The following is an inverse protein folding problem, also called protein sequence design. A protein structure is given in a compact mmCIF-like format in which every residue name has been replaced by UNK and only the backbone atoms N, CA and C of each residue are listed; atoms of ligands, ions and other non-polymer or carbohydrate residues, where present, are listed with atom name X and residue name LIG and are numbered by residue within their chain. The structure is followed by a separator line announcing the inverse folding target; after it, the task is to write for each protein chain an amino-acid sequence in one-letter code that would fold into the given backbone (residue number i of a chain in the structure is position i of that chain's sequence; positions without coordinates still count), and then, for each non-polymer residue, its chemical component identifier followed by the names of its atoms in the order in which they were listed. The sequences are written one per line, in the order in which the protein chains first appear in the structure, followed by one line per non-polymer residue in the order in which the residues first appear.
data_IF_611555739508
#
_entry.id   IF_611555739508
#
_cell.length_a   1.000
_cell.length_b   1.000
_cell.length_c   1.000
_cell.angle_alpha   90.00
_cell.angle_beta   90.00
_cell.angle_gamma   90.00
#
_symmetry.space_group_name_H-M   'P 1'
#
loop_
_entity.id
_entity.type
_entity.pdbx_description
1 polymer ?
2 non-polymer ?
3 non-polymer ?
4 water ?
#
# COMPACT_ATOMS: atom_id res chain seq x y z
CA UNK A 3 -25.77 6.68 -26.57
C UNK A 3 -25.27 5.28 -26.12
N UNK A 4 -24.05 5.22 -25.63
CA UNK A 4 -23.43 3.93 -25.29
C UNK A 4 -23.40 3.75 -23.78
N UNK A 5 -24.21 4.51 -23.02
CA UNK A 5 -24.10 4.50 -21.56
C UNK A 5 -24.32 3.11 -20.93
N UNK A 6 -25.27 2.32 -21.45
CA UNK A 6 -25.51 0.99 -20.88
C UNK A 6 -24.27 0.08 -20.97
N UNK A 7 -23.66 -0.08 -22.17
CA UNK A 7 -22.48 -0.95 -22.34
C UNK A 7 -21.26 -0.37 -21.59
N UNK A 8 -21.07 0.97 -21.58
CA UNK A 8 -19.95 1.56 -20.81
C UNK A 8 -20.13 1.25 -19.32
N UNK A 9 -21.35 1.47 -18.74
CA UNK A 9 -21.52 1.22 -17.28
C UNK A 9 -21.36 -0.25 -16.97
N UNK A 10 -21.90 -1.13 -17.82
CA UNK A 10 -21.67 -2.59 -17.68
C UNK A 10 -20.18 -2.94 -17.69
N UNK A 11 -19.42 -2.38 -18.64
CA UNK A 11 -17.97 -2.63 -18.73
C UNK A 11 -17.22 -2.10 -17.48
N UNK A 12 -17.53 -0.87 -17.02
CA UNK A 12 -16.94 -0.41 -15.75
C UNK A 12 -17.22 -1.40 -14.60
N UNK A 13 -18.49 -1.81 -14.43
CA UNK A 13 -18.89 -2.73 -13.33
C UNK A 13 -18.13 -4.07 -13.39
N UNK A 14 -18.13 -4.71 -14.58
CA UNK A 14 -17.43 -6.00 -14.79
C UNK A 14 -15.92 -5.84 -14.61
N UNK A 15 -15.29 -4.82 -15.23
CA UNK A 15 -13.85 -4.63 -15.07
C UNK A 15 -13.43 -4.30 -13.65
N UNK A 16 -14.19 -3.46 -12.94
CA UNK A 16 -13.84 -3.12 -11.57
C UNK A 16 -13.98 -4.36 -10.66
N UNK A 17 -15.03 -5.16 -10.89
CA UNK A 17 -15.27 -6.38 -10.08
C UNK A 17 -14.13 -7.37 -10.34
N UNK A 18 -13.83 -7.68 -11.61
CA UNK A 18 -12.85 -8.72 -11.95
C UNK A 18 -11.42 -8.31 -11.51
N UNK A 19 -11.08 -7.00 -11.64
CA UNK A 19 -9.79 -6.44 -11.25
C UNK A 19 -9.62 -6.62 -9.75
N UNK A 20 -10.65 -6.28 -8.97
CA UNK A 20 -10.60 -6.44 -7.52
C UNK A 20 -10.42 -7.94 -7.15
N UNK A 21 -11.24 -8.80 -7.76
CA UNK A 21 -11.18 -10.26 -7.48
C UNK A 21 -9.74 -10.80 -7.69
N UNK A 22 -9.10 -10.39 -8.79
CA UNK A 22 -7.77 -10.82 -9.17
C UNK A 22 -6.66 -10.17 -8.35
N UNK A 23 -6.57 -8.83 -8.41
CA UNK A 23 -5.47 -8.07 -7.78
C UNK A 23 -5.59 -7.86 -6.29
N UNK A 24 -6.79 -7.90 -5.73
CA UNK A 24 -6.93 -7.62 -4.29
C UNK A 24 -7.21 -8.94 -3.58
N UNK A 25 -8.10 -9.77 -4.13
CA UNK A 25 -8.54 -11.01 -3.48
C UNK A 25 -7.78 -12.26 -3.92
N UNK A 26 -7.02 -12.17 -5.03
CA UNK A 26 -6.31 -13.32 -5.66
C UNK A 26 -7.26 -14.54 -5.83
N UNK A 27 -8.45 -14.28 -6.34
CA UNK A 27 -9.49 -15.28 -6.50
C UNK A 27 -10.32 -14.87 -7.74
N UNK A 28 -9.72 -14.94 -8.95
CA UNK A 28 -10.45 -14.44 -10.15
C UNK A 28 -11.64 -15.32 -10.54
N UNK A 29 -12.75 -14.68 -10.95
CA UNK A 29 -13.95 -15.40 -11.37
C UNK A 29 -13.91 -15.60 -12.89
N UNK A 30 -12.98 -14.89 -13.57
CA UNK A 30 -12.80 -15.05 -15.03
C UNK A 30 -11.31 -15.24 -15.38
N UNK A 31 -10.98 -15.83 -16.55
CA UNK A 31 -9.56 -15.88 -16.95
C UNK A 31 -9.07 -14.55 -17.51
N UNK A 32 -7.75 -14.36 -17.60
CA UNK A 32 -7.19 -13.10 -18.12
C UNK A 32 -7.66 -12.79 -19.55
N UNK A 33 -7.92 -13.83 -20.36
CA UNK A 33 -8.44 -13.64 -21.71
C UNK A 33 -9.75 -12.82 -21.71
N UNK A 34 -10.62 -13.05 -20.73
CA UNK A 34 -11.91 -12.38 -20.62
C UNK A 34 -11.75 -10.97 -20.14
N UNK A 35 -10.93 -10.78 -19.08
CA UNK A 35 -10.59 -9.43 -18.60
C UNK A 35 -9.96 -8.59 -19.73
N UNK A 36 -8.96 -9.15 -20.43
CA UNK A 36 -8.25 -8.46 -21.54
C UNK A 36 -9.17 -8.08 -22.66
N UNK A 37 -10.11 -8.97 -22.99
CA UNK A 37 -11.11 -8.72 -24.04
C UNK A 37 -12.03 -7.54 -23.65
N UNK A 38 -12.55 -7.52 -22.42
CA UNK A 38 -13.43 -6.45 -21.99
C UNK A 38 -12.71 -5.13 -21.89
N UNK A 39 -11.41 -5.16 -21.52
CA UNK A 39 -10.66 -3.92 -21.40
C UNK A 39 -10.41 -3.30 -22.77
N UNK A 40 -10.07 -4.14 -23.75
CA UNK A 40 -9.83 -3.72 -25.13
C UNK A 40 -11.13 -3.09 -25.71
N UNK A 41 -12.27 -3.72 -25.43
CA UNK A 41 -13.57 -3.19 -25.84
C UNK A 41 -13.78 -1.76 -25.27
N UNK A 42 -13.54 -1.58 -23.97
CA UNK A 42 -13.68 -0.24 -23.35
C UNK A 42 -12.66 0.76 -23.88
N UNK A 43 -11.40 0.35 -24.09
CA UNK A 43 -10.40 1.25 -24.71
C UNK A 43 -10.91 1.73 -26.10
N UNK A 44 -11.49 0.81 -26.88
CA UNK A 44 -11.97 1.07 -28.24
C UNK A 44 -13.18 2.03 -28.18
N UNK A 45 -14.12 1.82 -27.21
CA UNK A 45 -15.24 2.77 -27.01
C UNK A 45 -14.70 4.16 -26.69
N UNK A 46 -13.70 4.26 -25.81
CA UNK A 46 -13.21 5.57 -25.35
C UNK A 46 -12.41 6.28 -26.43
N UNK A 47 -11.72 5.49 -27.30
CA UNK A 47 -11.06 6.05 -28.48
C UNK A 47 -12.05 6.64 -29.46
N UNK A 48 -13.11 5.89 -29.77
CA UNK A 48 -14.08 6.29 -30.82
C UNK A 48 -15.14 7.21 -30.25
N UNK A 49 -15.33 7.20 -28.94
CA UNK A 49 -16.35 8.02 -28.28
C UNK A 49 -15.73 8.58 -27.00
N UNK A 50 -14.84 9.61 -27.10
CA UNK A 50 -14.11 10.09 -25.91
C UNK A 50 -14.94 10.71 -24.80
N UNK A 51 -16.23 11.05 -25.06
CA UNK A 51 -17.10 11.61 -24.03
C UNK A 51 -17.32 10.64 -22.83
N UNK A 52 -17.06 9.33 -23.05
CA UNK A 52 -17.18 8.27 -22.04
C UNK A 52 -15.94 8.10 -21.16
N UNK A 53 -14.82 8.71 -21.54
CA UNK A 53 -13.65 8.69 -20.66
C UNK A 53 -14.03 9.30 -19.32
N UNK A 54 -13.63 8.66 -18.22
CA UNK A 54 -13.85 9.15 -16.86
C UNK A 54 -12.53 9.14 -16.12
N UNK A 55 -12.43 9.99 -15.08
CA UNK A 55 -11.26 10.06 -14.22
C UNK A 55 -10.92 8.70 -13.56
N UNK A 56 -11.94 7.88 -13.21
CA UNK A 56 -11.74 6.56 -12.58
C UNK A 56 -12.06 5.39 -13.50
N UNK A 57 -11.99 5.61 -14.82
CA UNK A 57 -12.23 4.52 -15.76
C UNK A 57 -11.23 3.37 -15.55
N UNK A 58 -11.64 2.09 -15.68
CA UNK A 58 -10.63 1.01 -15.71
C UNK A 58 -9.46 1.23 -16.70
N UNK A 59 -9.66 1.97 -17.80
CA UNK A 59 -8.58 2.20 -18.77
C UNK A 59 -7.43 3.05 -18.21
N UNK A 60 -7.67 3.82 -17.12
CA UNK A 60 -6.61 4.57 -16.43
C UNK A 60 -5.40 3.63 -16.08
N UNK A 61 -5.67 2.35 -15.78
CA UNK A 61 -4.63 1.40 -15.32
C UNK A 61 -3.57 1.14 -16.39
N UNK A 62 -3.89 1.38 -17.66
CA UNK A 62 -2.92 1.06 -18.71
C UNK A 62 -1.88 2.20 -18.88
N UNK A 63 -2.08 3.31 -18.18
CA UNK A 63 -1.19 4.48 -18.29
C UNK A 63 -1.59 5.31 -19.48
N UNK A 64 -1.11 6.53 -19.53
CA UNK A 64 -1.48 7.38 -20.66
C UNK A 64 -0.41 8.34 -21.06
N UNK A 65 -0.84 9.48 -21.58
CA UNK A 65 0.05 10.52 -22.11
C UNK A 65 0.64 11.42 -21.02
N UNK A 66 -0.15 11.86 -20.01
CA UNK A 66 0.35 12.71 -18.91
C UNK A 66 1.51 12.00 -18.16
N UNK A 67 2.55 12.74 -17.89
CA UNK A 67 3.70 12.20 -17.18
C UNK A 67 3.57 12.61 -15.72
N UNK A 68 4.00 11.75 -14.78
CA UNK A 68 4.14 12.22 -13.38
C UNK A 68 5.08 13.46 -13.37
N UNK A 69 4.77 14.47 -12.56
CA UNK A 69 5.56 15.70 -12.56
C UNK A 69 6.90 15.55 -11.79
N UNK A 70 6.94 14.59 -10.84
CA UNK A 70 7.97 14.46 -9.81
C UNK A 70 8.18 15.77 -9.00
N UNK A 71 7.17 16.68 -9.00
CA UNK A 71 7.26 17.91 -8.16
C UNK A 71 7.42 17.56 -6.68
N UNK A 72 8.21 18.36 -5.94
CA UNK A 72 8.31 18.30 -4.48
C UNK A 72 7.01 18.83 -3.89
N UNK A 73 6.33 18.00 -3.08
CA UNK A 73 5.00 18.33 -2.59
C UNK A 73 4.98 17.90 -1.14
N UNK A 74 4.44 18.76 -0.27
CA UNK A 74 4.33 18.40 1.13
C UNK A 74 3.16 17.45 1.33
N UNK A 75 3.35 16.39 2.13
CA UNK A 75 2.24 15.57 2.64
C UNK A 75 1.31 16.47 3.46
N UNK A 76 -0.01 16.14 3.49
CA UNK A 76 -0.99 16.91 4.33
C UNK A 76 -0.51 16.81 5.79
N UNK A 77 0.07 15.64 6.13
CA UNK A 77 0.53 15.33 7.48
C UNK A 77 1.86 14.63 7.32
N UNK A 78 2.92 15.04 8.03
CA UNK A 78 4.20 14.34 7.88
C UNK A 78 4.08 12.88 8.30
N UNK A 79 4.82 12.04 7.60
CA UNK A 79 4.80 10.59 7.83
C UNK A 79 5.68 10.28 9.05
N UNK A 80 5.39 9.19 9.74
CA UNK A 80 6.06 8.91 11.02
C UNK A 80 7.47 8.40 10.82
N UNK A 81 8.37 8.70 11.75
CA UNK A 81 9.71 8.14 11.72
C UNK A 81 9.83 7.19 12.90
N UNK A 82 9.90 5.89 12.65
CA UNK A 82 9.84 4.92 13.77
C UNK A 82 11.23 4.56 14.34
N UNK A 83 11.30 4.40 15.67
CA UNK A 83 12.42 3.79 16.36
C UNK A 83 12.63 2.35 15.91
N UNK A 84 13.87 1.85 16.03
CA UNK A 84 14.15 0.46 15.67
C UNK A 84 14.31 -0.44 16.90
N UNK A 85 14.07 -1.76 16.69
CA UNK A 85 14.39 -2.85 17.60
C UNK A 85 15.18 -3.90 16.83
N UNK A 86 16.17 -4.50 17.47
CA UNK A 86 17.01 -5.51 16.81
C UNK A 86 17.00 -6.87 17.49
N UNK A 87 16.27 -6.99 18.59
CA UNK A 87 16.23 -8.25 19.36
C UNK A 87 15.05 -8.26 20.29
N UNK A 88 14.84 -9.39 20.95
CA UNK A 88 13.81 -9.56 21.97
C UNK A 88 14.00 -8.58 23.16
N UNK A 89 15.26 -8.31 23.58
CA UNK A 89 15.51 -7.33 24.64
C UNK A 89 15.02 -5.92 24.34
N UNK A 90 15.21 -5.41 23.10
CA UNK A 90 14.71 -4.08 22.69
C UNK A 90 13.17 -4.02 22.75
N UNK A 91 12.52 -5.12 22.37
CA UNK A 91 11.08 -5.24 22.43
C UNK A 91 10.56 -5.30 23.88
N UNK A 92 11.27 -6.03 24.76
CA UNK A 92 10.96 -6.01 26.21
C UNK A 92 11.11 -4.60 26.79
N UNK A 93 12.13 -3.85 26.36
CA UNK A 93 12.35 -2.47 26.87
C UNK A 93 11.23 -1.52 26.45
N UNK A 94 10.82 -1.59 25.16
CA UNK A 94 9.73 -0.84 24.54
C UNK A 94 8.44 -1.06 25.33
N UNK A 95 8.13 -2.34 25.60
CA UNK A 95 6.96 -2.80 26.33
C UNK A 95 7.01 -2.33 27.80
N UNK A 96 8.16 -2.40 28.43
CA UNK A 96 8.37 -1.89 29.81
C UNK A 96 8.05 -0.42 29.91
N UNK A 97 8.62 0.44 29.03
CA UNK A 97 8.34 1.88 29.11
C UNK A 97 6.86 2.23 28.83
N UNK A 98 6.15 1.44 27.98
CA UNK A 98 4.69 1.57 27.83
C UNK A 98 3.96 1.18 29.12
N UNK A 99 4.23 -0.02 29.65
CA UNK A 99 3.57 -0.57 30.83
C UNK A 99 3.82 0.25 32.10
N UNK A 100 5.02 0.86 32.22
CA UNK A 100 5.33 1.78 33.32
C UNK A 100 4.52 3.08 33.25
N UNK A 101 4.04 3.45 32.05
CA UNK A 101 3.37 4.73 31.84
C UNK A 101 1.85 4.61 31.75
N UNK A 102 1.32 3.55 31.10
CA UNK A 102 -0.13 3.52 30.80
C UNK A 102 -0.82 2.16 31.16
N UNK A 103 -0.07 1.23 31.72
CA UNK A 103 -0.60 -0.06 32.10
C UNK A 103 -0.43 -1.10 31.01
N UNK A 104 -1.10 -2.22 31.17
CA UNK A 104 -1.04 -3.34 30.23
C UNK A 104 -2.00 -3.05 29.08
N UNK A 105 -1.46 -3.00 27.86
CA UNK A 105 -2.19 -2.62 26.66
C UNK A 105 -2.14 -3.76 25.63
N UNK A 106 -2.99 -3.67 24.62
CA UNK A 106 -2.98 -4.58 23.49
C UNK A 106 -2.01 -4.06 22.43
N UNK A 107 -1.31 -4.97 21.73
CA UNK A 107 -0.46 -4.59 20.61
C UNK A 107 -1.03 -5.04 19.30
N UNK A 108 -0.85 -4.23 18.27
CA UNK A 108 -1.02 -4.73 16.93
C UNK A 108 0.35 -5.01 16.34
N UNK A 109 0.49 -6.16 15.66
CA UNK A 109 1.71 -6.66 15.03
C UNK A 109 1.44 -6.73 13.53
N UNK A 110 2.38 -6.28 12.70
CA UNK A 110 2.19 -6.34 11.23
C UNK A 110 3.51 -6.49 10.53
N UNK A 111 3.47 -7.01 9.30
CA UNK A 111 4.70 -7.19 8.54
C UNK A 111 5.14 -5.85 7.99
N UNK A 112 6.43 -5.57 8.06
CA UNK A 112 6.96 -4.35 7.47
C UNK A 112 7.43 -4.70 6.07
N UNK A 113 6.71 -4.21 5.08
CA UNK A 113 6.94 -4.54 3.66
C UNK A 113 8.19 -3.81 3.17
N UNK A 114 9.08 -4.52 2.47
CA UNK A 114 10.30 -3.93 1.94
C UNK A 114 10.00 -3.24 0.63
N UNK A 115 9.36 -2.09 0.66
CA UNK A 115 8.96 -1.43 -0.56
C UNK A 115 9.27 0.04 -0.54
N UNK A 116 8.48 0.81 -1.28
CA UNK A 116 8.59 2.26 -1.30
C UNK A 116 7.40 2.76 -0.55
N UNK A 117 7.65 3.53 0.52
CA UNK A 117 6.60 4.16 1.31
C UNK A 117 5.93 5.25 0.48
N UNK A 118 4.58 5.27 0.47
CA UNK A 118 3.85 6.25 -0.33
C UNK A 118 2.73 6.88 0.51
N UNK A 119 2.39 8.16 0.24
CA UNK A 119 1.12 8.71 0.72
C UNK A 119 0.14 8.85 -0.44
N UNK A 120 -1.11 8.48 -0.21
CA UNK A 120 -2.13 8.45 -1.26
C UNK A 120 -3.31 9.29 -0.76
N UNK A 121 -3.48 10.44 -1.40
CA UNK A 121 -4.47 11.39 -0.97
C UNK A 121 -5.76 11.20 -1.80
N UNK A 122 -6.89 11.16 -1.10
CA UNK A 122 -8.25 10.97 -1.64
C UNK A 122 -9.00 12.23 -1.29
N UNK A 123 -9.66 12.82 -2.27
CA UNK A 123 -10.56 13.98 -2.04
C UNK A 123 -11.90 13.54 -2.56
N UNK A 124 -12.94 13.65 -1.72
CA UNK A 124 -14.28 13.23 -2.09
C UNK A 124 -14.30 11.73 -2.54
N UNK A 125 -13.41 10.91 -1.96
CA UNK A 125 -13.31 9.48 -2.21
C UNK A 125 -12.53 9.09 -3.45
N UNK A 126 -12.04 10.09 -4.23
CA UNK A 126 -11.31 9.84 -5.47
C UNK A 126 -9.83 9.97 -5.21
N UNK A 127 -9.03 9.02 -5.78
CA UNK A 127 -7.56 9.12 -5.71
C UNK A 127 -7.08 10.31 -6.55
N UNK A 128 -6.41 11.30 -5.94
CA UNK A 128 -6.05 12.54 -6.66
C UNK A 128 -4.55 12.87 -6.61
N UNK A 129 -3.81 12.25 -5.66
CA UNK A 129 -2.37 12.56 -5.45
C UNK A 129 -1.70 11.42 -4.75
N UNK A 130 -0.58 10.99 -5.29
CA UNK A 130 0.26 9.98 -4.68
C UNK A 130 1.68 10.46 -4.64
N UNK A 131 2.28 10.47 -3.43
CA UNK A 131 3.62 10.97 -3.20
C UNK A 131 4.53 9.90 -2.64
N UNK A 132 5.82 9.94 -3.00
CA UNK A 132 6.79 9.12 -2.29
C UNK A 132 6.94 9.72 -0.88
N UNK A 133 7.47 8.95 0.10
CA UNK A 133 7.72 9.47 1.45
C UNK A 133 8.66 10.70 1.47
N UNK A 134 9.71 10.65 0.66
CA UNK A 134 10.79 11.64 0.62
C UNK A 134 11.46 11.74 1.98
N UNK A 135 11.58 12.97 2.55
CA UNK A 135 12.14 13.16 3.92
C UNK A 135 11.11 12.97 5.07
N UNK A 136 9.87 12.58 4.70
CA UNK A 136 8.77 12.42 5.65
C UNK A 136 7.83 13.61 5.66
N UNK A 137 8.32 14.79 5.27
CA UNK A 137 7.51 16.01 5.17
C UNK A 137 7.13 16.31 3.70
N UNK A 138 8.12 16.21 2.81
CA UNK A 138 8.04 16.54 1.39
C UNK A 138 8.42 15.30 0.58
N UNK A 139 7.55 14.87 -0.34
CA UNK A 139 7.88 13.78 -1.25
C UNK A 139 7.77 14.20 -2.71
N UNK A 140 7.85 13.22 -3.62
CA UNK A 140 7.81 13.47 -5.06
C UNK A 140 6.46 13.04 -5.60
N UNK A 141 5.83 13.85 -6.46
CA UNK A 141 4.55 13.53 -7.08
C UNK A 141 4.69 12.47 -8.18
N UNK A 142 4.21 11.25 -7.88
CA UNK A 142 4.31 10.16 -8.80
C UNK A 142 2.90 9.64 -9.11
N UNK A 143 1.87 10.49 -8.95
CA UNK A 143 0.45 10.11 -9.07
C UNK A 143 0.17 9.27 -10.33
N UNK A 144 0.62 9.75 -11.50
CA UNK A 144 0.31 9.11 -12.80
C UNK A 144 0.78 7.64 -12.82
N UNK A 145 1.94 7.37 -12.23
CA UNK A 145 2.53 6.02 -12.22
C UNK A 145 1.80 5.12 -11.24
N UNK A 146 1.52 5.64 -10.04
CA UNK A 146 0.72 4.95 -9.00
C UNK A 146 -0.67 4.52 -9.43
N UNK A 147 -1.32 5.31 -10.30
CA UNK A 147 -2.64 5.00 -10.91
C UNK A 147 -2.65 3.69 -11.66
N UNK A 148 -1.46 3.22 -12.06
CA UNK A 148 -1.39 1.97 -12.84
C UNK A 148 -1.41 0.75 -11.96
N UNK A 149 -1.36 0.94 -10.64
CA UNK A 149 -1.32 -0.19 -9.72
C UNK A 149 -2.77 -0.52 -9.33
N UNK A 150 -3.23 -1.73 -9.74
CA UNK A 150 -4.61 -2.17 -9.53
C UNK A 150 -5.00 -2.26 -8.09
N UNK A 151 -4.04 -2.56 -7.19
CA UNK A 151 -4.31 -2.66 -5.75
C UNK A 151 -4.57 -1.28 -5.09
N UNK A 152 -4.38 -0.20 -5.82
CA UNK A 152 -4.74 1.15 -5.35
C UNK A 152 -6.14 1.50 -5.88
N UNK A 153 -7.16 1.73 -5.04
CA UNK A 153 -8.48 2.08 -5.59
C UNK A 153 -8.47 3.45 -6.24
N UNK A 154 -9.10 3.58 -7.42
CA UNK A 154 -9.27 4.93 -8.00
C UNK A 154 -10.36 5.70 -7.30
N UNK A 155 -11.30 4.95 -6.69
CA UNK A 155 -12.44 5.52 -5.97
C UNK A 155 -12.75 4.61 -4.81
N UNK A 156 -12.89 5.21 -3.61
CA UNK A 156 -13.28 4.56 -2.37
C UNK A 156 -14.78 4.39 -2.31
N UNK A 157 -15.24 3.56 -1.34
CA UNK A 157 -16.66 3.27 -1.10
C UNK A 157 -17.38 4.39 -0.42
N UNK A 158 -16.65 5.29 0.25
CA UNK A 158 -17.25 6.47 0.90
C UNK A 158 -16.47 7.72 0.47
N UNK A 159 -17.13 8.89 0.30
CA UNK A 159 -16.42 10.03 -0.29
C UNK A 159 -15.54 10.82 0.69
N UNK A 160 -14.57 10.15 1.32
CA UNK A 160 -13.76 10.80 2.36
C UNK A 160 -12.62 11.63 1.78
N UNK A 161 -12.14 12.59 2.58
CA UNK A 161 -10.93 13.35 2.31
C UNK A 161 -9.92 12.84 3.31
N UNK A 162 -9.03 11.95 2.87
CA UNK A 162 -8.05 11.28 3.75
C UNK A 162 -6.77 11.07 2.97
N UNK A 163 -5.65 10.98 3.69
CA UNK A 163 -4.36 10.62 3.11
C UNK A 163 -3.91 9.30 3.72
N UNK A 164 -3.94 8.23 2.94
CA UNK A 164 -3.59 6.90 3.46
C UNK A 164 -2.08 6.69 3.24
N UNK A 165 -1.49 5.79 4.01
CA UNK A 165 -0.05 5.54 3.87
C UNK A 165 0.08 4.07 3.54
N UNK A 166 0.94 3.73 2.59
CA UNK A 166 1.15 2.35 2.21
C UNK A 166 2.55 2.09 1.70
N UNK A 167 2.83 0.84 1.35
CA UNK A 167 4.12 0.41 0.80
C UNK A 167 3.87 -0.13 -0.58
N UNK A 168 4.36 0.55 -1.60
CA UNK A 168 4.31 0.00 -2.96
C UNK A 168 5.44 -1.00 -3.16
N UNK A 169 5.15 -2.17 -3.78
CA UNK A 169 6.18 -3.20 -3.94
C UNK A 169 6.01 -4.00 -5.23
N UNK A 170 7.05 -4.79 -5.59
CA UNK A 170 6.93 -5.73 -6.66
C UNK A 170 6.87 -7.11 -6.03
N UNK A 171 5.84 -7.94 -6.33
CA UNK A 171 5.85 -9.33 -5.85
C UNK A 171 7.14 -10.05 -6.27
N UNK A 172 7.67 -10.87 -5.40
CA UNK A 172 8.97 -11.52 -5.60
C UNK A 172 9.08 -12.33 -6.93
N UNK A 173 8.04 -13.12 -7.29
CA UNK A 173 8.09 -13.94 -8.51
C UNK A 173 8.14 -13.04 -9.77
N UNK A 174 7.47 -11.86 -9.72
CA UNK A 174 7.50 -10.87 -10.80
C UNK A 174 8.85 -10.17 -10.91
N UNK A 175 9.46 -9.82 -9.76
CA UNK A 175 10.87 -9.41 -9.75
C UNK A 175 11.80 -10.49 -10.42
N UNK A 176 11.71 -11.73 -9.95
CA UNK A 176 12.59 -12.81 -10.48
C UNK A 176 12.41 -13.02 -11.99
N UNK A 177 11.16 -13.01 -12.46
CA UNK A 177 10.83 -13.17 -13.90
C UNK A 177 11.34 -11.95 -14.73
N UNK A 178 11.31 -10.76 -14.14
CA UNK A 178 11.81 -9.55 -14.78
C UNK A 178 13.31 -9.62 -14.96
N UNK A 179 14.03 -10.10 -13.91
CA UNK A 179 15.47 -10.23 -13.95
C UNK A 179 15.91 -11.27 -14.99
N UNK A 180 15.09 -12.30 -15.22
CA UNK A 180 15.37 -13.28 -16.28
C UNK A 180 15.36 -12.61 -17.66
N UNK A 181 14.35 -11.76 -17.92
CA UNK A 181 14.23 -10.97 -19.15
C UNK A 181 15.45 -10.08 -19.34
N UNK A 182 15.86 -9.36 -18.26
CA UNK A 182 17.00 -8.44 -18.29
C UNK A 182 18.32 -9.15 -18.66
N UNK A 183 18.54 -10.34 -18.06
CA UNK A 183 19.64 -11.24 -18.38
C UNK A 183 19.72 -11.52 -19.90
N UNK A 184 18.56 -11.73 -20.55
CA UNK A 184 18.43 -12.08 -21.98
C UNK A 184 18.69 -10.90 -22.94
N UNK A 185 18.49 -9.65 -22.50
CA UNK A 185 18.85 -8.48 -23.31
C UNK A 185 20.21 -7.89 -22.92
N UNK A 186 21.05 -8.65 -22.17
CA UNK A 186 22.36 -8.25 -21.65
C UNK A 186 22.27 -6.95 -20.83
N UNK A 187 21.16 -6.81 -20.05
CA UNK A 187 20.88 -5.68 -19.15
C UNK A 187 21.28 -5.99 -17.71
N UNK A 188 21.56 -4.94 -16.92
CA UNK A 188 21.89 -5.02 -15.50
C UNK A 188 20.67 -5.43 -14.73
N UNK A 189 20.85 -6.42 -13.85
CA UNK A 189 19.74 -6.92 -13.05
C UNK A 189 19.46 -5.93 -11.96
N UNK A 190 18.21 -5.84 -11.53
CA UNK A 190 17.87 -5.15 -10.30
C UNK A 190 18.40 -5.99 -9.13
N UNK A 191 18.95 -5.34 -8.08
CA UNK A 191 19.51 -6.00 -6.90
C UNK A 191 18.45 -6.74 -6.06
N UNK A 192 17.21 -6.24 -6.07
CA UNK A 192 16.16 -6.71 -5.18
C UNK A 192 14.80 -6.17 -5.63
N UNK A 193 13.66 -6.80 -5.21
CA UNK A 193 12.33 -6.24 -5.56
C UNK A 193 12.12 -4.76 -5.28
N UNK A 194 12.71 -4.26 -4.18
CA UNK A 194 12.54 -2.85 -3.80
C UNK A 194 13.15 -1.95 -4.86
N UNK A 195 14.38 -2.26 -5.33
CA UNK A 195 15.02 -1.46 -6.37
C UNK A 195 14.22 -1.53 -7.67
N UNK A 196 13.68 -2.71 -8.00
CA UNK A 196 12.84 -2.91 -9.20
C UNK A 196 11.55 -2.07 -9.12
N UNK A 197 10.87 -2.06 -7.97
CA UNK A 197 9.65 -1.23 -7.78
C UNK A 197 9.99 0.28 -7.89
N UNK A 198 11.14 0.71 -7.29
CA UNK A 198 11.62 2.10 -7.40
C UNK A 198 11.88 2.50 -8.84
N UNK A 199 12.60 1.67 -9.59
CA UNK A 199 12.81 1.88 -11.03
C UNK A 199 11.50 1.99 -11.81
N UNK A 200 10.51 1.15 -11.46
CA UNK A 200 9.18 1.17 -12.11
C UNK A 200 8.42 2.46 -11.85
N UNK A 201 8.48 2.95 -10.62
CA UNK A 201 7.72 4.16 -10.31
C UNK A 201 8.43 5.45 -10.73
N UNK A 202 9.72 5.37 -11.09
CA UNK A 202 10.48 6.53 -11.61
C UNK A 202 10.46 6.68 -13.12
N UNK A 203 9.72 5.83 -13.85
CA UNK A 203 9.56 5.99 -15.31
C UNK A 203 9.02 7.40 -15.65
N UNK A 204 9.41 7.94 -16.80
CA UNK A 204 8.82 9.19 -17.27
C UNK A 204 7.45 8.93 -17.89
N UNK A 205 7.21 7.68 -18.29
CA UNK A 205 6.01 7.29 -19.02
C UNK A 205 5.23 6.32 -18.13
N UNK A 206 4.00 6.69 -17.71
CA UNK A 206 3.14 5.75 -16.94
C UNK A 206 2.85 4.45 -17.72
N UNK A 207 2.89 4.46 -19.07
CA UNK A 207 2.64 3.21 -19.82
C UNK A 207 3.72 2.18 -19.53
N UNK A 208 4.97 2.65 -19.27
CA UNK A 208 6.10 1.79 -18.91
C UNK A 208 5.87 1.19 -17.51
N UNK A 209 5.50 2.02 -16.49
CA UNK A 209 5.10 1.55 -15.14
C UNK A 209 4.01 0.45 -15.19
N UNK A 210 2.96 0.67 -16.02
CA UNK A 210 1.83 -0.26 -16.16
C UNK A 210 2.27 -1.69 -16.61
N UNK A 211 3.39 -1.81 -17.35
CA UNK A 211 3.84 -3.12 -17.86
C UNK A 211 4.53 -3.91 -16.75
N UNK A 212 4.86 -3.23 -15.65
CA UNK A 212 5.51 -3.84 -14.49
C UNK A 212 4.47 -4.26 -13.50
N UNK A 213 4.73 -5.33 -12.79
CA UNK A 213 3.69 -5.88 -11.93
C UNK A 213 3.95 -5.36 -10.54
N UNK A 214 3.14 -4.36 -10.14
CA UNK A 214 3.24 -3.70 -8.84
C UNK A 214 1.99 -3.95 -7.98
N UNK A 215 2.14 -3.85 -6.65
CA UNK A 215 0.99 -3.91 -5.74
C UNK A 215 1.26 -2.95 -4.56
N UNK A 216 0.36 -2.92 -3.60
CA UNK A 216 0.50 -2.06 -2.43
C UNK A 216 -0.14 -2.77 -1.23
N UNK A 217 0.31 -2.42 -0.03
CA UNK A 217 -0.43 -2.67 1.21
C UNK A 217 -0.52 -1.38 1.97
N UNK A 218 -1.72 -1.01 2.39
CA UNK A 218 -2.05 0.21 3.16
C UNK A 218 -1.93 -0.12 4.66
N UNK A 219 -1.14 0.66 5.42
CA UNK A 219 -0.91 0.37 6.84
C UNK A 219 -1.50 1.47 7.77
N UNK A 220 -1.79 2.66 7.25
CA UNK A 220 -2.35 3.70 8.16
C UNK A 220 -3.03 4.81 7.38
N UNK A 221 -3.56 5.81 8.10
CA UNK A 221 -4.17 7.04 7.56
C UNK A 221 -3.60 8.24 8.37
N UNK A 222 -3.61 9.44 7.78
CA UNK A 222 -3.10 10.66 8.42
C UNK A 222 -4.04 11.17 9.52
N UNK A 223 -5.33 10.86 9.43
CA UNK A 223 -6.40 11.51 10.20
C UNK A 223 -7.54 10.49 10.36
N UNK A 224 -7.90 10.16 11.62
CA UNK A 224 -8.94 9.17 11.97
C UNK A 224 -10.30 9.78 12.26
N UNK A 225 -10.46 11.10 12.02
CA UNK A 225 -11.71 11.84 12.28
C UNK A 225 -12.94 11.22 11.59
N UNK A 226 -12.78 10.75 10.34
CA UNK A 226 -13.90 10.17 9.58
C UNK A 226 -13.98 8.63 9.71
N UNK A 227 -13.16 8.06 10.59
CA UNK A 227 -13.14 6.62 10.85
C UNK A 227 -13.81 6.35 12.16
N UNK A 228 -14.55 5.25 12.23
CA UNK A 228 -15.16 4.83 13.49
C UNK A 228 -14.25 3.93 14.31
N UNK A 229 -13.12 3.54 13.73
CA UNK A 229 -12.08 2.75 14.41
C UNK A 229 -11.69 3.36 15.78
N UNK A 230 -11.61 2.52 16.81
CA UNK A 230 -11.11 2.94 18.12
C UNK A 230 -9.66 2.46 18.28
N UNK A 231 -9.16 1.70 17.31
CA UNK A 231 -7.83 1.06 17.36
C UNK A 231 -7.22 0.95 15.97
N UNK A 232 -5.89 0.68 15.91
CA UNK A 232 -5.19 0.43 14.66
C UNK A 232 -5.80 -0.75 13.88
N UNK A 233 -6.07 -1.87 14.58
CA UNK A 233 -6.63 -3.06 13.94
C UNK A 233 -8.04 -2.83 13.37
N UNK A 234 -8.89 -2.04 14.06
CA UNK A 234 -10.19 -1.67 13.55
C UNK A 234 -10.04 -0.72 12.33
N UNK A 235 -9.00 0.16 12.34
CA UNK A 235 -8.74 1.10 11.23
C UNK A 235 -8.41 0.36 9.95
N UNK A 236 -7.59 -0.70 10.04
CA UNK A 236 -7.27 -1.55 8.89
C UNK A 236 -8.47 -2.36 8.37
N UNK A 237 -9.34 -2.85 9.29
CA UNK A 237 -10.62 -3.49 8.92
C UNK A 237 -11.54 -2.49 8.20
N UNK A 238 -11.55 -1.24 8.67
CA UNK A 238 -12.36 -0.19 8.07
C UNK A 238 -11.80 0.16 6.67
N UNK A 239 -10.46 0.21 6.52
CA UNK A 239 -9.81 0.44 5.23
C UNK A 239 -10.20 -0.64 4.26
N UNK A 240 -10.27 -1.91 4.72
CA UNK A 240 -10.75 -3.03 3.88
C UNK A 240 -12.16 -2.73 3.38
N UNK A 241 -13.08 -2.36 4.30
CA UNK A 241 -14.47 -2.04 3.92
C UNK A 241 -14.58 -0.86 2.96
N UNK A 242 -13.71 0.13 3.09
CA UNK A 242 -13.66 1.32 2.23
C UNK A 242 -13.04 1.03 0.84
N UNK A 243 -12.48 -0.17 0.65
CA UNK A 243 -12.01 -0.60 -0.68
C UNK A 243 -10.50 -0.67 -0.90
N UNK A 244 -9.67 -0.46 0.17
CA UNK A 244 -8.21 -0.56 0.09
C UNK A 244 -7.69 -1.99 0.20
N UNK A 245 -6.41 -2.19 -0.14
CA UNK A 245 -5.74 -3.49 -0.05
C UNK A 245 -4.87 -3.38 1.17
N UNK A 246 -5.12 -4.25 2.14
CA UNK A 246 -4.33 -4.29 3.36
C UNK A 246 -3.70 -5.68 3.49
N UNK A 247 -2.73 -5.80 4.41
CA UNK A 247 -2.00 -7.04 4.57
C UNK A 247 -2.71 -7.91 5.62
N UNK A 248 -3.14 -9.09 5.20
CA UNK A 248 -3.95 -9.99 6.02
C UNK A 248 -3.17 -10.63 7.19
N UNK A 249 -1.82 -10.50 7.24
CA UNK A 249 -1.03 -11.20 8.27
C UNK A 249 -0.85 -10.43 9.59
N UNK A 250 -1.56 -9.30 9.76
CA UNK A 250 -1.59 -8.52 10.98
C UNK A 250 -2.23 -9.32 12.12
N UNK A 251 -1.78 -9.07 13.36
CA UNK A 251 -2.38 -9.73 14.51
C UNK A 251 -2.47 -8.81 15.71
N UNK A 252 -3.56 -8.96 16.49
CA UNK A 252 -3.71 -8.38 17.83
C UNK A 252 -3.16 -9.32 18.90
N UNK A 253 -2.24 -8.86 19.73
CA UNK A 253 -1.71 -9.68 20.83
C UNK A 253 -1.89 -8.92 22.15
N UNK A 254 -2.06 -9.66 23.24
CA UNK A 254 -2.38 -9.08 24.54
C UNK A 254 -1.17 -8.49 25.23
N UNK A 255 0.03 -8.96 24.89
CA UNK A 255 1.22 -8.66 25.67
C UNK A 255 2.49 -8.94 24.92
N UNK A 256 3.63 -8.76 25.62
CA UNK A 256 4.95 -8.87 25.05
C UNK A 256 5.27 -10.31 24.60
N UNK A 257 4.80 -11.33 25.36
CA UNK A 257 4.94 -12.73 24.94
C UNK A 257 4.31 -12.97 23.56
N UNK A 258 3.11 -12.42 23.34
CA UNK A 258 2.44 -12.48 22.04
C UNK A 258 3.22 -11.83 20.91
N UNK A 259 3.87 -10.71 21.20
CA UNK A 259 4.72 -9.97 20.24
C UNK A 259 5.92 -10.82 19.86
N UNK A 260 6.60 -11.39 20.86
CA UNK A 260 7.79 -12.19 20.61
C UNK A 260 7.43 -13.46 19.84
N UNK A 261 6.31 -14.07 20.16
CA UNK A 261 5.79 -15.21 19.40
C UNK A 261 5.54 -14.82 17.93
N UNK A 262 4.97 -13.63 17.68
CA UNK A 262 4.69 -13.20 16.33
C UNK A 262 5.98 -13.03 15.54
N UNK A 263 7.00 -12.38 16.13
CA UNK A 263 8.32 -12.16 15.49
C UNK A 263 9.01 -13.51 15.24
N UNK A 264 8.94 -14.42 16.22
CA UNK A 264 9.41 -15.82 16.10
C UNK A 264 8.76 -16.56 14.92
N UNK A 265 7.42 -16.51 14.84
CA UNK A 265 6.65 -17.08 13.73
C UNK A 265 7.16 -16.53 12.37
N UNK A 266 7.25 -15.20 12.23
CA UNK A 266 7.50 -14.65 10.91
C UNK A 266 8.97 -14.72 10.49
N UNK A 267 9.93 -14.83 11.43
CA UNK A 267 11.35 -15.17 11.13
C UNK A 267 11.42 -16.48 10.33
N UNK A 268 10.70 -17.53 10.79
CA UNK A 268 10.61 -18.83 10.10
C UNK A 268 9.71 -18.84 8.87
N UNK A 269 8.64 -18.04 8.84
CA UNK A 269 7.63 -18.05 7.77
C UNK A 269 7.85 -17.00 6.64
N UNK A 270 8.77 -16.04 6.80
CA UNK A 270 8.98 -14.96 5.82
C UNK A 270 9.43 -15.44 4.42
N UNK A 271 10.20 -16.54 4.32
CA UNK A 271 10.65 -17.05 3.00
C UNK A 271 9.49 -17.54 2.13
N UNK A 272 8.40 -18.03 2.75
CA UNK A 272 7.21 -18.54 2.09
C UNK A 272 6.31 -17.42 1.51
N UNK A 273 6.54 -16.18 1.90
CA UNK A 273 5.70 -15.06 1.46
C UNK A 273 5.96 -14.71 0.01
N UNK A 274 4.93 -14.27 -0.74
CA UNK A 274 5.16 -13.84 -2.14
C UNK A 274 5.77 -12.43 -2.31
N UNK A 275 6.12 -11.78 -1.20
CA UNK A 275 6.84 -10.49 -1.17
C UNK A 275 7.91 -10.47 -0.09
N UNK A 276 8.89 -9.55 -0.24
CA UNK A 276 9.98 -9.31 0.70
C UNK A 276 9.50 -8.50 1.88
N UNK A 277 9.88 -8.93 3.08
CA UNK A 277 9.67 -8.08 4.29
C UNK A 277 11.01 -7.72 4.93
N UNK A 278 11.18 -6.48 5.46
CA UNK A 278 12.45 -6.11 6.13
C UNK A 278 12.32 -6.03 7.65
N UNK A 279 11.10 -6.24 8.13
CA UNK A 279 10.86 -6.23 9.57
C UNK A 279 9.43 -6.47 9.93
N UNK A 280 9.12 -6.09 11.17
CA UNK A 280 7.80 -6.21 11.77
C UNK A 280 7.54 -4.91 12.57
N UNK A 281 6.33 -4.32 12.44
CA UNK A 281 5.98 -3.11 13.16
C UNK A 281 5.04 -3.48 14.30
N UNK A 282 5.39 -3.03 15.51
CA UNK A 282 4.57 -3.26 16.70
C UNK A 282 4.02 -1.94 17.12
N UNK A 283 2.71 -1.85 17.35
CA UNK A 283 2.09 -0.58 17.75
C UNK A 283 1.18 -0.86 18.94
N UNK A 284 1.08 0.11 19.85
CA UNK A 284 0.00 0.09 20.85
C UNK A 284 -1.27 0.16 20.01
N UNK A 285 -2.22 -0.78 20.24
CA UNK A 285 -3.38 -0.92 19.34
C UNK A 285 -4.39 0.22 19.48
N UNK A 286 -4.76 0.57 20.75
CA UNK A 286 -5.74 1.60 21.06
C UNK A 286 -5.24 2.98 20.65
N UNK A 287 -6.07 3.72 19.88
CA UNK A 287 -5.67 5.05 19.39
C UNK A 287 -5.51 6.09 20.51
N UNK A 288 -6.41 6.08 21.50
CA UNK A 288 -6.32 7.02 22.63
C UNK A 288 -5.09 6.71 23.47
N UNK A 289 -4.73 5.41 23.60
CA UNK A 289 -3.52 5.03 24.32
C UNK A 289 -2.27 5.45 23.54
N UNK A 290 -2.34 5.46 22.20
CA UNK A 290 -1.25 5.99 21.35
C UNK A 290 -1.07 7.46 21.69
N UNK A 291 -2.16 8.24 21.75
CA UNK A 291 -2.15 9.65 22.23
C UNK A 291 -1.54 9.83 23.61
N UNK A 292 -1.96 9.01 24.59
CA UNK A 292 -1.47 9.07 25.98
C UNK A 292 0.06 8.91 26.06
N UNK A 293 0.62 8.05 25.16
CA UNK A 293 2.05 7.72 25.12
C UNK A 293 2.88 8.86 24.58
N UNK A 294 2.36 9.57 23.60
CA UNK A 294 3.05 10.70 23.01
C UNK A 294 4.29 10.34 22.24
N UNK A 295 5.25 11.30 22.19
CA UNK A 295 6.41 11.26 21.28
C UNK A 295 7.73 11.56 21.99
N UNK A 296 8.81 11.13 21.35
CA UNK A 296 10.14 11.68 21.62
C UNK A 296 10.25 12.91 20.69
N UNK A 297 11.44 13.49 20.61
CA UNK A 297 11.63 14.66 19.76
C UNK A 297 11.29 14.32 18.29
N UNK A 298 11.48 13.06 17.88
CA UNK A 298 11.39 12.66 16.48
C UNK A 298 10.38 11.51 16.19
N UNK A 299 10.06 10.70 17.20
CA UNK A 299 9.45 9.39 16.99
C UNK A 299 8.32 9.06 17.94
N UNK A 300 7.33 8.26 17.51
CA UNK A 300 6.32 7.80 18.48
C UNK A 300 6.93 6.93 19.58
N UNK A 301 6.47 7.14 20.82
CA UNK A 301 6.82 6.25 21.92
C UNK A 301 5.97 4.93 21.89
N UNK A 302 4.96 4.88 20.98
CA UNK A 302 3.95 3.80 20.96
C UNK A 302 4.11 2.88 19.77
N UNK A 303 5.17 3.04 19.00
CA UNK A 303 5.45 2.19 17.83
C UNK A 303 6.93 1.88 17.79
N UNK A 304 7.27 0.68 17.28
CA UNK A 304 8.66 0.27 17.10
C UNK A 304 8.76 -0.63 15.87
N UNK A 305 9.88 -0.51 15.11
CA UNK A 305 10.10 -1.36 13.97
C UNK A 305 11.20 -2.35 14.32
N UNK A 306 10.81 -3.62 14.50
CA UNK A 306 11.73 -4.72 14.63
C UNK A 306 12.40 -4.96 13.26
N UNK A 307 13.72 -5.06 13.20
CA UNK A 307 14.41 -5.29 11.92
C UNK A 307 15.04 -6.67 11.89
N UNK A 308 14.80 -7.46 10.81
CA UNK A 308 15.47 -8.78 10.68
C UNK A 308 16.98 -8.60 10.49
N UNK A 309 17.77 -9.56 10.99
CA UNK A 309 19.24 -9.54 10.91
C UNK A 309 19.73 -9.81 9.47
X LIG B 1 14.09 0.51 -15.52
X LIG B 1 14.28 -0.77 -16.21
X LIG B 1 12.92 0.43 -14.62
X LIG B 1 15.28 0.84 -14.71
X LIG B 1 13.91 1.55 -16.53
X LIG C 1 11.23 4.81 1.74
X LIG C 1 11.27 4.31 3.10
X LIG C 1 10.59 6.11 1.70
X LIG C 1 12.59 5.00 1.27
X LIG C 1 10.47 3.85 0.97
X LIG D 1 -7.76 -13.41 -14.33
X LIG D 1 -7.71 -12.08 -14.29
X LIG D 1 -6.54 -11.50 -14.65
X LIG D 1 -6.49 -10.16 -14.58
X LIG D 1 -7.58 -9.43 -14.19
X LIG D 1 -8.74 -10.08 -13.86
X LIG D 1 -8.82 -11.43 -13.89
X LIG D 1 -5.70 -9.72 -14.82
X LIG D 1 -7.54 -8.49 -14.17
X LIG D 1 -8.50 -13.83 -14.10
X LIG D 1 -7.05 -13.87 -14.58
X LIG D 1 -9.49 -9.59 -13.58
#
# INVERSE_FOLDING_TARGET
MADLSSRVNELHDLLNQYSYEYYVEDNPSVPDSEYDKLLHELIKIEEEHPEYKTVDSPTVRVGGEAQASFNKVNHDTPMLSLGNAFNEDDLRKFDQRIREQIGNVEYMCELKIDGLAVSLKYVDGYFVQGLTRGDGTTGEDITENLKTIHAIPLKMKEPLNVEVRGEAYMPRRSFLRLNEEKEKNDEQLFANPRNAAAGSLRQLDSKLTAKRKLSVFIYSVNDFTDFNARSQSEALDELDKLGFTTNKNRARVNNIDGVLEYIEKWTSQRESLPYDIDGIVIKVNDLDQQDEMGFTQKSPRWAIAYKFPAEEHHHHHH
SO4 S O1 O2 O3 O4
SO4 S O1 O2 O3 O4
LGA N2 C1 N1 C4 C5 C3 N7 H4 H5 H8 H9 H12
#
